data_IF_849111397444
#
_entry.id   IF_849111397444
#
_cell.length_a   1.000
_cell.length_b   1.000
_cell.length_c   1.000
_cell.angle_alpha   90.00
_cell.angle_beta   90.00
_cell.angle_gamma   90.00
#
_symmetry.space_group_name_H-M   'P 1'
#
loop_
_entity.id
_entity.type
_entity.pdbx_description
1 polymer ?
#
# COMPACT_ATOMS: atom_id res chain seq x y z
N UNK A 1 2.74 8.53 -13.36
CA UNK A 1 4.23 7.94 -13.07
C UNK A 1 4.66 8.01 -11.97
N UNK A 2 4.07 6.53 -11.36
CA UNK A 2 4.95 6.28 -9.79
C UNK A 2 6.53 5.57 -10.02
N UNK A 3 7.20 5.56 -11.12
CA UNK A 3 8.38 4.73 -11.20
C UNK A 3 9.33 5.13 -10.68
N UNK A 4 9.56 6.28 -10.18
CA UNK A 4 11.07 6.75 -9.73
C UNK A 4 11.08 5.99 -8.64
N UNK A 5 10.37 5.38 -7.64
CA UNK A 5 10.46 4.83 -6.28
C UNK A 5 11.57 3.72 -6.29
N UNK A 6 10.78 2.76 -6.65
CA UNK A 6 11.44 1.14 -7.20
C UNK A 6 12.08 0.86 -8.30
N UNK A 7 12.59 1.74 -9.01
CA UNK A 7 13.52 1.62 -10.10
C UNK A 7 15.23 1.85 -9.64
N UNK A 8 15.22 1.74 -8.67
CA UNK A 8 16.65 1.30 -8.14
C UNK A 8 17.07 0.75 -8.30
N UNK A 9 18.33 0.50 -8.47
CA UNK A 9 18.79 -1.16 -8.57
C UNK A 9 19.16 -1.70 -7.55
N UNK A 10 19.26 -1.65 -6.37
CA UNK A 10 18.81 -2.51 -5.45
C UNK A 10 17.58 -2.81 -5.32
N UNK A 11 16.03 -2.19 -5.65
CA UNK A 11 15.28 -2.45 -5.33
C UNK A 11 14.63 -3.70 -6.66
N UNK A 12 15.39 -3.03 -7.89
CA UNK A 12 15.03 -4.05 -9.00
C UNK A 12 15.54 -5.65 -8.85
N UNK A 13 17.26 -5.29 -8.24
CA UNK A 13 17.98 -6.52 -7.37
C UNK A 13 17.12 -7.81 -6.22
N UNK A 14 16.62 -6.96 -5.71
CA UNK A 14 15.84 -7.24 -4.72
C UNK A 14 14.48 -8.57 -4.95
N UNK A 15 13.64 -7.46 -5.52
CA UNK A 15 12.24 -8.14 -6.39
C UNK A 15 12.51 -9.32 -7.16
N UNK A 16 13.86 -8.89 -8.05
CA UNK A 16 14.10 -10.07 -9.32
C UNK A 16 14.70 -11.39 -8.25
N UNK A 17 15.44 -11.44 -7.30
CA UNK A 17 15.47 -12.50 -6.15
C UNK A 17 14.05 -13.13 -5.79
N UNK A 18 13.30 -11.88 -4.79
CA UNK A 18 11.93 -12.67 -4.73
C UNK A 18 11.28 -13.46 -6.12
N UNK A 19 11.59 -12.87 -7.10
CA UNK A 19 10.34 -13.40 -8.25
C UNK A 19 10.99 -14.57 -8.60
N UNK A 20 12.42 -14.79 -8.66
CA UNK A 20 12.83 -16.38 -8.98
C UNK A 20 12.59 -17.45 -7.92
N UNK A 21 12.41 -16.95 -7.22
CA UNK A 21 11.70 -18.26 -5.72
C UNK A 21 10.06 -18.36 -6.02
N UNK A 22 9.56 -17.68 -6.97
CA UNK A 22 8.28 -18.32 -6.98
C UNK A 22 7.85 -19.07 -8.01
N UNK A 23 6.58 -19.95 -7.95
CA UNK A 23 6.55 -20.90 -8.37
C UNK A 23 5.86 -20.35 -9.60
N UNK A 24 6.25 -21.34 -10.99
CA UNK A 24 5.84 -21.06 -12.15
C UNK A 24 4.68 -21.48 -11.93
N UNK A 25 3.61 -20.16 -12.84
CA UNK A 25 1.73 -19.82 -12.63
C UNK A 25 1.77 -20.24 -14.02
N UNK A 26 0.30 -21.23 -14.71
CA UNK A 26 0.19 -21.56 -16.04
C UNK A 26 -0.40 -19.66 -16.08
N UNK A 27 -0.40 -19.66 -17.95
CA UNK A 27 -0.86 -18.20 -18.10
C UNK A 27 -2.65 -18.48 -17.82
N UNK A 28 -3.07 -19.31 -18.59
CA UNK A 28 -4.45 -19.73 -17.78
C UNK A 28 -4.53 -20.92 -17.06
N UNK A 29 -5.49 -20.90 -15.55
CA UNK A 29 -5.70 -21.66 -14.61
C UNK A 29 -6.63 -21.50 -14.56
N UNK A 30 -7.68 -22.72 -14.90
CA UNK A 30 -9.10 -22.89 -15.44
C UNK A 30 -9.50 -24.13 -14.37
N UNK A 31 -8.79 -24.81 -13.51
CA UNK A 31 -8.44 -25.10 -12.08
C UNK A 31 -8.19 -24.35 -11.04
N UNK A 32 -9.00 -23.21 -10.92
CA UNK A 32 -8.20 -22.67 -9.35
C UNK A 32 -9.16 -22.61 -8.90
N UNK A 33 -10.56 -22.57 -9.32
CA UNK A 33 -11.98 -23.41 -8.61
C UNK A 33 -13.06 -23.34 -9.46
N UNK A 34 -14.12 -24.12 -8.90
CA UNK A 34 -15.45 -24.13 -9.25
C UNK A 34 -15.71 -23.13 -10.56
N UNK A 35 -15.43 -21.64 -10.00
CA UNK A 35 -16.62 -20.88 -10.77
C UNK A 35 -15.31 -19.82 -11.02
N UNK A 36 -14.12 -19.99 -10.99
CA UNK A 36 -12.75 -19.14 -11.02
C UNK A 36 -12.34 -19.29 -12.21
N UNK A 37 -11.46 -18.70 -12.90
CA UNK A 37 -10.38 -18.63 -14.19
C UNK A 37 -9.70 -17.68 -14.13
N UNK A 38 -8.11 -17.93 -13.85
CA UNK A 38 -6.99 -17.11 -13.74
C UNK A 38 -6.50 -17.09 -15.47
N UNK A 39 -6.11 -15.40 -15.65
CA UNK A 39 -5.28 -15.58 -16.78
C UNK A 39 -4.57 -14.43 -16.08
N UNK A 40 -2.78 -14.76 -16.72
CA UNK A 40 -1.60 -14.18 -16.46
C UNK A 40 -2.23 -13.05 -17.52
N UNK A 41 -1.59 -11.64 -17.02
CA UNK A 41 -1.25 -10.43 -17.72
C UNK A 41 -0.55 -10.13 -19.23
N UNK A 42 0.54 -10.89 -18.84
CA UNK A 42 2.08 -11.00 -19.77
C UNK A 42 2.53 -10.06 -19.65
N UNK A 43 2.69 -8.99 -18.45
CA UNK A 43 3.22 -8.21 -17.77
C UNK A 43 4.38 -8.80 -17.10
N UNK A 44 5.11 -9.43 -16.75
CA UNK A 44 6.04 -9.80 -15.69
C UNK A 44 6.94 -8.82 -15.29
N UNK A 45 7.15 -8.88 -14.05
CA UNK A 45 7.81 -7.63 -13.40
C UNK A 45 8.58 -7.40 -12.02
N UNK A 46 8.46 -6.53 -11.36
CA UNK A 46 9.54 -6.35 -10.01
C UNK A 46 8.45 -5.89 -9.31
N UNK A 47 7.44 -5.40 -9.94
CA UNK A 47 5.83 -5.30 -8.81
C UNK A 47 5.24 -5.82 -9.21
N UNK A 48 4.61 -6.66 -10.50
CA UNK A 48 4.06 -7.71 -11.56
C UNK A 48 4.21 -9.18 -10.87
N UNK A 49 5.27 -9.57 -10.44
CA UNK A 49 6.08 -10.74 -10.51
C UNK A 49 5.98 -11.65 -11.19
N UNK A 50 5.27 -12.53 -10.88
CA UNK A 50 4.91 -13.54 -12.61
C UNK A 50 3.72 -12.98 -13.69
N UNK A 51 2.84 -12.00 -13.36
CA UNK A 51 2.41 -10.79 -14.44
C UNK A 51 1.27 -10.56 -13.31
N UNK A 52 -0.30 -9.63 -13.86
CA UNK A 52 -1.04 -9.21 -13.28
C UNK A 52 -2.39 -10.21 -13.28
N UNK A 53 -2.41 -10.79 -12.36
CA UNK A 53 -3.87 -11.95 -12.29
C UNK A 53 -5.13 -11.00 -12.52
N UNK A 54 -6.01 -11.23 -13.60
CA UNK A 54 -7.47 -11.53 -13.90
C UNK A 54 -8.15 -12.54 -14.14
N UNK A 55 -9.41 -12.46 -13.66
CA UNK A 55 -9.81 -13.43 -13.37
C UNK A 55 -11.06 -13.08 -13.79
N UNK A 56 -11.83 -14.68 -14.60
CA UNK A 56 -12.97 -15.03 -15.35
C UNK A 56 -14.30 -15.77 -14.39
N UNK A 57 -14.95 -14.95 -13.83
CA UNK A 57 -15.57 -15.42 -12.77
C UNK A 57 -17.21 -15.84 -13.04
N UNK A 58 -18.08 -17.03 -13.12
CA UNK A 58 -18.77 -18.00 -13.19
C UNK A 58 -18.63 -18.70 -13.83
N UNK A 59 -20.36 -19.94 -13.43
CA UNK A 59 -20.10 -21.10 -14.67
C UNK A 59 -20.99 -21.20 -15.77
N UNK A 60 -21.73 -20.41 -16.15
CA UNK A 60 -22.55 -19.80 -17.50
C UNK A 60 -21.87 -19.13 -18.21
N UNK A 61 -22.47 -19.33 -19.55
CA UNK A 61 -22.44 -18.96 -20.90
C UNK A 61 -21.72 -17.18 -20.64
N UNK A 62 -22.43 -16.71 -19.26
CA UNK A 62 -22.35 -15.10 -19.72
C UNK A 62 -21.39 -15.30 -17.94
N UNK A 63 -20.26 -14.41 -18.25
CA UNK A 63 -19.10 -14.21 -16.75
C UNK A 63 -19.08 -12.55 -16.79
N UNK A 64 -18.53 -12.37 -15.28
CA UNK A 64 -18.12 -11.33 -14.88
C UNK A 64 -16.08 -11.47 -14.81
N UNK A 65 -15.55 -10.51 -15.21
CA UNK A 65 -14.10 -10.27 -15.21
C UNK A 65 -13.51 -9.52 -14.68
N UNK A 66 -12.68 -9.53 -13.93
CA UNK A 66 -12.11 -8.64 -12.91
C UNK A 66 -10.98 -8.38 -13.28
N UNK A 67 -10.65 -7.38 -13.10
CA UNK A 67 -9.31 -6.18 -13.93
C UNK A 67 -8.78 -7.25 -15.49
N UNK A 68 -8.06 -6.16 -15.61
CA UNK A 68 -7.88 -6.62 -17.49
C UNK A 68 -6.42 -6.50 -17.78
N UNK A 69 -5.53 -6.65 -16.86
CA UNK A 69 -3.90 -6.58 -17.01
C UNK A 69 -3.33 -4.88 -17.35
N UNK A 70 -2.48 -5.10 -18.15
CA UNK A 70 -1.45 -3.79 -18.50
C UNK A 70 -2.01 -3.00 -19.93
N UNK A 71 -2.36 -4.49 -20.61
CA UNK A 71 -2.86 -4.20 -22.18
C UNK A 71 -2.09 -5.00 -22.83
N UNK A 72 -1.39 -5.96 -22.52
CA UNK A 72 -0.62 -6.31 -23.04
C UNK A 72 -1.61 -7.02 -24.38
N UNK A 73 -1.31 -7.36 -25.80
CA UNK A 73 -1.78 -7.86 -27.08
C UNK A 73 -1.75 -9.60 -26.81
N UNK A 74 -0.82 -10.07 -25.79
CA UNK A 74 -0.97 -11.64 -25.90
C UNK A 74 -2.18 -11.77 -24.81
N UNK A 75 -2.38 -10.79 -23.39
CA UNK A 75 -3.53 -11.47 -22.86
C UNK A 75 -4.88 -11.12 -23.20
N UNK A 76 -4.94 -9.95 -24.65
CA UNK A 76 -6.06 -9.86 -25.31
C UNK A 76 -6.64 -11.09 -25.90
N UNK A 77 -5.48 -11.59 -26.70
CA UNK A 77 -5.76 -12.60 -27.29
C UNK A 77 -5.81 -13.94 -26.36
N UNK A 78 -5.53 -14.42 -25.36
CA UNK A 78 -5.75 -15.64 -24.41
C UNK A 78 -6.86 -15.35 -24.11
N UNK A 79 -7.32 -14.35 -23.30
CA UNK A 79 -8.97 -14.20 -23.12
C UNK A 79 -10.01 -14.52 -24.20
N UNK A 80 -9.84 -13.54 -25.13
CA UNK A 80 -10.88 -13.68 -26.41
C UNK A 80 -11.09 -14.94 -26.84
N UNK A 81 -9.31 -15.54 -27.15
CA UNK A 81 -9.58 -17.14 -27.45
C UNK A 81 -10.61 -17.68 -26.50
N UNK A 82 -10.09 -17.60 -25.10
CA UNK A 82 -10.48 -18.87 -24.35
C UNK A 82 -12.46 -18.50 -24.39
N UNK A 83 -12.81 -17.23 -24.69
CA UNK A 83 -13.95 -16.95 -24.78
C UNK A 83 -14.76 -17.69 -25.73
N UNK A 84 -14.00 -17.71 -27.38
CA UNK A 84 -14.81 -18.09 -28.33
C UNK A 84 -14.39 -19.49 -28.14
N UNK A 85 -13.34 -20.60 -27.91
CA UNK A 85 -13.71 -21.99 -27.68
C UNK A 85 -14.66 -22.28 -26.43
N UNK A 86 -14.87 -21.67 -25.18
CA UNK A 86 -15.87 -22.05 -24.56
C UNK A 86 -17.42 -21.58 -24.71
N UNK A 87 -17.26 -20.54 -25.82
CA UNK A 87 -18.67 -19.95 -25.63
C UNK A 87 -19.50 -19.51 -25.04
N UNK A 88 -18.51 -18.38 -24.34
CA UNK A 88 -18.83 -17.34 -23.15
C UNK A 88 -18.50 -15.99 -23.74
N UNK A 89 -19.78 -15.14 -22.75
CA UNK A 89 -19.33 -13.76 -23.33
C UNK A 89 -19.23 -13.12 -21.47
N UNK A 90 -18.45 -11.95 -21.95
CA UNK A 90 -18.59 -10.62 -20.62
C UNK A 90 -19.44 -10.16 -20.48
N UNK A 91 -20.47 -10.32 -19.42
CA UNK A 91 -21.08 -9.14 -19.42
C UNK A 91 -20.46 -7.69 -18.72
N UNK A 92 -19.69 -8.12 -17.70
CA UNK A 92 -19.16 -6.94 -16.95
C UNK A 92 -17.84 -6.84 -16.51
N UNK A 93 -16.94 -5.85 -16.34
CA UNK A 93 -15.74 -6.19 -15.89
C UNK A 93 -15.96 -5.16 -14.82
N UNK A 94 -14.96 -5.68 -13.77
CA UNK A 94 -14.75 -5.04 -12.50
C UNK A 94 -13.39 -4.71 -12.44
N UNK A 95 -13.15 -3.42 -12.11
CA UNK A 95 -11.73 -3.28 -11.58
C UNK A 95 -11.76 -2.61 -10.42
N UNK A 96 -10.29 -3.52 -9.58
CA UNK A 96 -9.64 -3.03 -8.21
C UNK A 96 -9.57 -1.90 -8.10
N UNK A 97 -9.19 -1.70 -8.80
CA UNK A 97 -8.43 0.29 -8.96
C UNK A 97 -7.57 1.13 -10.03
N UNK A 98 -7.48 2.21 -9.95
CA UNK A 98 -6.64 2.77 -11.03
C UNK A 98 -5.09 2.57 -11.60
N UNK A 99 -4.50 1.50 -11.26
CA UNK A 99 -3.18 1.46 -11.65
C UNK A 99 -3.18 0.47 -12.69
N UNK A 100 -2.46 1.19 -14.14
CA UNK A 100 -2.38 0.60 -15.37
C UNK A 100 -2.75 -0.61 -15.55
N UNK A 101 -1.93 -1.65 -14.91
CA UNK A 101 -1.45 -2.84 -14.72
C UNK A 101 -2.37 -3.63 -14.57
N UNK A 102 -3.91 -3.42 -13.78
CA UNK A 102 -5.12 -3.39 -13.88
C UNK A 102 -6.18 -3.04 -14.77
N UNK A 103 -5.99 -1.98 -15.46
CA UNK A 103 -6.80 -1.16 -16.11
C UNK A 103 -6.89 -1.09 -17.70
N UNK A 104 -5.23 -1.70 -18.02
CA UNK A 104 -4.52 -1.38 -19.29
C UNK A 104 -5.53 -1.93 -20.27
N UNK A 105 -5.98 -3.23 -20.16
CA UNK A 105 -6.63 -4.15 -21.53
C UNK A 105 -8.07 -3.38 -21.94
N UNK A 106 -8.52 -2.59 -20.87
CA UNK A 106 -10.11 -2.67 -21.38
C UNK A 106 -10.38 -1.69 -23.03
N UNK A 107 -9.26 -1.01 -23.10
CA UNK A 107 -9.41 -0.83 -24.89
C UNK A 107 -9.78 -2.17 -25.52
N UNK A 108 -9.09 -3.16 -25.50
CA UNK A 108 -8.81 -4.32 -26.40
C UNK A 108 -10.40 -5.11 -25.77
N UNK A 109 -10.61 -5.19 -24.99
CA UNK A 109 -11.60 -5.80 -24.59
C UNK A 109 -13.10 -5.52 -25.38
N UNK A 110 -13.22 -3.66 -25.14
CA UNK A 110 -14.18 -2.99 -25.69
C UNK A 110 -14.40 -3.08 -27.28
N UNK A 111 -13.15 -3.35 -27.58
CA UNK A 111 -12.79 -3.39 -29.04
C UNK A 111 -13.07 -4.47 -29.89
N UNK A 112 -13.47 -5.60 -28.87
CA UNK A 112 -13.86 -7.30 -29.36
C UNK A 112 -15.19 -7.01 -28.71
N UNK A 113 -15.90 -6.62 -27.50
CA UNK A 113 -17.29 -6.44 -27.63
C UNK A 113 -17.87 -4.81 -26.97
N UNK A 114 -17.94 -4.16 -27.98
CA UNK A 114 -18.56 -2.77 -27.03
C UNK A 114 -20.05 -3.02 -26.05
N UNK A 115 -20.50 -3.86 -26.16
CA UNK A 115 -21.47 -4.42 -25.10
C UNK A 115 -20.83 -4.39 -23.39
N UNK A 116 -20.27 -4.75 -23.11
CA UNK A 116 -19.14 -5.21 -21.74
C UNK A 116 -19.42 -3.66 -21.44
N UNK A 117 -19.60 -3.67 -20.02
CA UNK A 117 -20.16 -2.82 -19.46
C UNK A 117 -18.57 -2.78 -18.05
N UNK A 118 -18.12 -1.94 -18.12
CA UNK A 118 -17.13 -1.51 -17.23
C UNK A 118 -17.32 -0.77 -15.84
N UNK A 119 -16.60 -1.29 -14.85
CA UNK A 119 -17.67 -0.92 -13.75
C UNK A 119 -16.00 -0.46 -12.68
N UNK A 120 -16.03 0.75 -12.02
CA UNK A 120 -14.39 1.13 -11.26
C UNK A 120 -15.06 1.79 -9.92
N UNK A 121 -14.62 2.10 -8.91
CA UNK A 121 -14.98 2.82 -7.49
C UNK A 121 -15.01 4.25 -7.83
N UNK A 122 -13.83 4.63 -8.46
CA UNK A 122 -13.73 5.93 -9.33
C UNK A 122 -13.33 5.94 -11.04
N UNK A 123 -14.88 6.08 -11.56
CA UNK A 123 -14.88 5.76 -12.83
C UNK A 123 -13.99 6.44 -14.03
N UNK A 124 -13.40 6.05 -15.01
CA UNK A 124 -12.85 6.71 -16.24
C UNK A 124 -14.01 7.02 -17.18
N UNK A 125 -14.27 8.29 -17.95
CA UNK A 125 -15.19 8.81 -19.00
C UNK A 125 -15.36 7.04 -19.82
N UNK A 126 -16.92 6.88 -19.81
CA UNK A 126 -17.61 5.94 -20.54
C UNK A 126 -17.97 4.48 -19.51
N UNK A 127 -16.74 4.51 -17.98
CA UNK A 127 -16.88 3.49 -17.13
C UNK A 127 -18.32 3.85 -15.96
N UNK A 128 -18.84 3.13 -15.29
CA UNK A 128 -19.72 2.95 -14.50
C UNK A 128 -19.20 3.11 -12.88
N UNK A 129 -19.68 3.72 -11.86
CA UNK A 129 -19.00 4.01 -10.52
C UNK A 129 -19.84 2.63 -9.73
N UNK A 130 -19.02 1.75 -8.87
CA UNK A 130 -19.20 0.68 -8.04
C UNK A 130 -19.04 1.34 -6.61
N UNK A 131 -20.94 1.42 -6.01
CA UNK A 131 -20.42 1.82 -4.76
C UNK A 131 -20.34 0.37 -3.50
N UNK A 132 -19.66 1.01 -2.43
CA UNK A 132 -19.49 -0.09 -1.69
C UNK A 132 -20.80 -1.15 -1.07
N UNK A 133 -20.28 -2.14 -0.95
CA UNK A 133 -21.54 -3.43 -0.76
C UNK A 133 -22.41 -3.61 -2.32
N UNK A 134 -22.33 -2.92 -3.45
CA UNK A 134 -22.69 -3.32 -4.70
C UNK A 134 -22.72 -4.76 -4.86
N UNK A 135 -23.60 -5.27 -5.27
CA UNK A 135 -23.75 -6.47 -5.30
C UNK A 135 -24.26 -6.84 -7.35
N UNK A 136 -22.40 -7.70 -7.82
CA UNK A 136 -22.80 -8.20 -9.37
C UNK A 136 -22.96 -9.62 -9.06
N UNK A 137 -23.90 -10.30 -9.89
CA UNK A 137 -24.58 -11.44 -10.22
C UNK A 137 -24.16 -12.20 -11.37
N UNK A 138 -23.52 -13.12 -11.68
CA UNK A 138 -23.79 -14.29 -12.69
C UNK A 138 -23.95 -15.71 -12.46
N UNK A 139 -24.13 -16.65 -13.22
CA UNK A 139 -24.54 -17.46 -12.84
C UNK A 139 -23.65 -18.32 -12.25
N UNK A 140 -23.98 -19.13 -11.17
CA UNK A 140 -22.93 -19.62 -10.03
C UNK A 140 -21.72 -18.45 -9.36
N UNK A 141 -21.97 -17.21 -9.37
CA UNK A 141 -21.07 -16.87 -8.97
C UNK A 141 -22.06 -15.35 -8.24
N UNK A 142 -21.79 -14.64 -7.18
CA UNK A 142 -22.16 -13.33 -6.56
C UNK A 142 -21.19 -12.79 -5.89
N UNK A 143 -20.68 -11.48 -6.57
CA UNK A 143 -19.57 -10.25 -6.10
C UNK A 143 -20.06 -9.64 -5.61
N UNK A 144 -20.01 -9.46 -4.10
CA UNK A 144 -20.04 -8.20 -3.18
C UNK A 144 -18.56 -7.11 -3.20
N UNK A 145 -19.44 -6.10 -4.17
CA UNK A 145 -18.02 -5.53 -3.81
C UNK A 145 -17.22 -4.91 -2.16
N UNK A 146 -16.25 -4.55 -1.84
CA UNK A 146 -15.89 -3.89 -0.65
C UNK A 146 -15.33 -2.96 -0.44
N UNK A 147 -15.46 -1.80 -0.31
CA UNK A 147 -13.88 -0.59 -0.55
C UNK A 147 -13.12 -1.29 0.78
N UNK A 148 -11.89 -0.50 0.18
CA UNK A 148 -10.73 -1.32 0.62
C UNK A 148 -9.73 -0.37 0.41
N UNK A 149 -9.48 1.03 0.60
CA UNK A 149 -8.67 2.03 0.02
C UNK A 149 -7.61 1.57 1.06
N UNK A 150 -5.95 2.35 -0.11
CA UNK A 150 -5.22 2.26 1.02
C UNK A 150 -3.85 1.78 0.34
N UNK A 151 -3.74 1.17 -0.66
CA UNK A 151 -2.78 0.86 -1.35
C UNK A 151 -3.28 1.97 -2.56
N UNK A 152 -4.65 2.13 -3.46
CA UNK A 152 -5.02 3.11 -3.89
C UNK A 152 -6.08 3.74 -3.56
N UNK A 153 -6.52 5.03 -3.77
CA UNK A 153 -7.89 5.87 -3.21
C UNK A 153 -8.55 5.03 -3.49
N UNK A 154 -8.77 4.05 -4.21
CA UNK A 154 -10.26 3.88 -5.36
C UNK A 154 -10.09 2.35 -5.29
N UNK A 155 -9.00 2.07 -3.95
CA UNK A 155 -9.28 0.62 -4.23
C UNK A 155 -10.43 -0.34 -3.63
N UNK A 156 -10.42 -1.51 -4.62
CA UNK A 156 -12.06 -2.14 -4.26
C UNK A 156 -11.48 -3.96 -3.86
N UNK A 157 -12.08 -4.71 -3.15
CA UNK A 157 -11.90 -5.90 -3.34
C UNK A 157 -13.63 -6.37 -3.64
N UNK A 158 -13.22 -7.66 -4.19
CA UNK A 158 -14.49 -8.27 -4.27
C UNK A 158 -14.73 -9.37 -3.52
N UNK A 159 -16.03 -10.09 -2.88
CA UNK A 159 -16.21 -11.13 -1.63
C UNK A 159 -17.30 -11.99 -3.04
N UNK A 160 -16.18 -13.27 -3.26
CA UNK A 160 -17.11 -14.10 -3.83
C UNK A 160 -18.26 -15.01 -2.66
N UNK A 161 -19.19 -15.21 -2.76
CA UNK A 161 -20.39 -15.57 -1.44
C UNK A 161 -20.27 -17.24 -1.41
N UNK A 162 -20.18 -17.46 -3.04
CA UNK A 162 -20.12 -18.94 -2.69
C UNK A 162 -19.10 -19.34 -2.56
N UNK A 163 -17.86 -18.96 -2.40
CA UNK A 163 -17.02 -19.85 -2.28
C UNK A 163 -15.90 -19.13 -1.11
N UNK A 164 -16.53 -18.01 0.03
CA UNK A 164 -16.28 -17.27 0.91
C UNK A 164 -14.84 -17.03 0.69
N UNK A 165 -14.36 -16.97 -0.82
CA UNK A 165 -13.33 -16.19 -1.07
C UNK A 165 -13.16 -14.66 -1.62
N UNK A 166 -12.07 -13.81 -1.32
CA UNK A 166 -12.19 -12.71 -1.61
C UNK A 166 -11.15 -12.35 -2.85
N UNK A 167 -11.20 -11.50 -3.81
CA UNK A 167 -10.06 -11.09 -4.79
C UNK A 167 -9.84 -9.84 -4.42
N UNK A 168 -8.75 -9.89 -3.74
CA UNK A 168 -7.80 -8.93 -2.78
C UNK A 168 -7.31 -8.08 -3.65
N UNK A 169 -7.40 -7.77 -4.67
CA UNK A 169 -6.42 -6.90 -5.41
C UNK A 169 -5.27 -6.57 -5.45
N UNK A 170 -4.68 -5.76 -5.19
CA UNK A 170 -3.26 -4.89 -4.78
C UNK A 170 -3.06 -4.78 -3.16
N UNK A 171 -4.08 -4.95 -2.39
CA UNK A 171 -4.09 -5.09 -0.86
C UNK A 171 -3.50 -6.33 -0.18
N UNK A 172 -3.75 -7.39 -1.13
CA UNK A 172 -2.92 -8.56 -0.39
C UNK A 172 -2.39 -9.79 -1.42
N UNK A 173 -1.19 -9.21 -1.17
CA UNK A 173 -0.39 -10.39 -2.36
C UNK A 173 -0.47 -11.87 -2.43
N UNK A 174 -0.39 -12.46 -3.15
CA UNK A 174 0.07 -13.95 -2.88
C UNK A 174 1.33 -13.88 -2.89
N UNK A 175 1.91 -13.35 -2.62
CA UNK A 175 3.60 -13.23 -2.30
C UNK A 175 4.34 -12.06 -2.12
N UNK A 176 4.94 -12.09 -0.41
CA UNK A 176 6.03 -10.30 0.05
C UNK A 176 4.64 -9.72 0.39
N UNK A 177 4.82 -8.14 -0.23
CA UNK A 177 3.96 -7.37 0.82
C UNK A 177 3.55 -6.33 -0.18
N UNK A 178 2.46 -6.20 -0.26
CA UNK A 178 1.97 -4.79 -0.85
C UNK A 178 2.13 -3.59 -0.52
N UNK A 179 2.21 -2.53 -1.29
CA UNK A 179 2.76 -0.79 -0.95
C UNK A 179 1.59 -0.41 -0.64
N UNK A 180 1.81 0.70 0.06
CA UNK A 180 0.12 1.56 0.23
C UNK A 180 0.60 3.19 0.16
N UNK A 181 -0.59 3.67 -0.50
CA UNK A 181 -0.38 5.39 -0.79
C UNK A 181 -0.35 5.73 0.72
N UNK A 182 -1.38 5.58 1.26
CA UNK A 182 -1.71 5.73 2.72
C UNK A 182 -1.76 4.43 3.82
N UNK A 183 -1.32 4.60 4.98
CA UNK A 183 -0.56 3.86 5.82
C UNK A 183 -2.03 3.58 6.33
N UNK A 184 -2.26 4.30 7.12
CA UNK A 184 -3.31 4.05 7.83
C UNK A 184 -4.83 3.54 7.50
N UNK A 185 -5.28 4.17 6.47
CA UNK A 185 -6.53 3.72 5.57
C UNK A 185 -5.86 2.02 5.30
N UNK A 186 -5.12 1.88 4.64
CA UNK A 186 -4.57 0.20 4.37
C UNK A 186 -4.68 -0.22 5.45
N UNK A 187 -4.41 0.07 6.47
CA UNK A 187 -4.15 -0.84 7.73
C UNK A 187 -5.96 -0.53 8.28
N UNK A 188 -6.45 -0.25 8.00
CA UNK A 188 -7.91 -0.16 8.60
C UNK A 188 -8.62 -1.09 7.34
N UNK A 189 -7.86 -0.97 5.93
CA UNK A 189 -8.63 -1.86 5.20
C UNK A 189 -8.16 -3.53 5.66
N UNK A 190 -6.90 -3.64 5.59
CA UNK A 190 -6.50 -5.18 6.10
C UNK A 190 -7.64 -5.35 7.03
N UNK A 191 -7.92 -4.95 8.38
CA UNK A 191 -8.90 -4.89 9.44
C UNK A 191 -10.19 -5.47 9.04
N UNK A 192 -10.67 -4.39 8.00
CA UNK A 192 -12.02 -4.84 7.26
C UNK A 192 -11.74 -6.23 6.69
N UNK A 193 -10.75 -6.69 6.11
CA UNK A 193 -10.82 -7.87 4.93
C UNK A 193 -10.91 -9.00 6.34
N UNK A 194 -10.18 -8.82 7.05
CA UNK A 194 -9.48 -9.65 8.34
C UNK A 194 -11.11 -9.74 9.08
N UNK A 195 -12.16 -9.00 8.82
CA UNK A 195 -13.33 -9.11 9.33
C UNK A 195 -14.50 -10.08 8.39
N UNK A 196 -14.19 -9.96 7.44
CA UNK A 196 -15.06 -10.56 6.30
C UNK A 196 -14.80 -12.23 6.78
N UNK A 197 -13.75 -12.55 6.52
CA UNK A 197 -13.71 -13.88 7.57
C UNK A 197 -13.73 -14.98 5.67
N UNK A 198 -13.25 -14.42 5.24
CA UNK A 198 -13.15 -15.06 3.14
C UNK A 198 -11.98 -16.23 4.12
N UNK A 199 -11.59 -17.45 3.58
CA UNK A 199 -11.23 -18.88 3.42
C UNK A 199 -9.62 -18.47 2.92
N UNK A 200 -10.03 -17.89 1.62
CA UNK A 200 -9.40 -18.05 -0.25
C UNK A 200 -9.14 -16.74 -0.64
N UNK A 201 -7.98 -15.93 -0.38
CA UNK A 201 -7.58 -15.18 -1.53
C UNK A 201 -7.43 -15.55 -2.96
N UNK A 202 -7.79 -14.40 -3.64
CA UNK A 202 -7.60 -14.29 -4.85
C UNK A 202 -6.49 -12.94 -5.30
N UNK A 203 -5.30 -12.86 -5.14
CA UNK A 203 -4.51 -11.60 -5.63
C UNK A 203 -4.74 -10.95 -6.93
N UNK A 204 -4.20 -9.41 -6.82
CA UNK A 204 -3.34 -8.86 -8.13
C UNK A 204 -2.86 -9.40 -8.80
N UNK A 205 -1.53 -10.49 -8.03
CA UNK A 205 -0.33 -10.27 -8.30
C UNK A 205 0.17 -11.61 -7.28
N UNK A 206 1.20 -12.55 -7.69
CA UNK A 206 1.37 -14.26 -7.00
C UNK A 206 0.42 -14.88 -6.98
N UNK A 207 0.40 -16.38 -6.48
CA UNK A 207 -0.37 -17.65 -6.75
C UNK A 207 -1.27 -17.01 -5.33
N UNK A 208 -2.45 -18.08 -5.80
CA UNK A 208 -3.94 -17.92 -5.00
C UNK A 208 -3.16 -17.92 -3.02
N UNK A 209 -3.99 -17.39 -2.36
CA UNK A 209 -3.90 -17.42 -0.84
C UNK A 209 -4.83 -18.28 -0.59
N UNK A 210 -4.24 -19.53 0.20
CA UNK A 210 -5.07 -20.83 0.39
C UNK A 210 -5.18 -20.48 1.98
N UNK A 211 -4.74 -19.35 2.77
CA UNK A 211 -5.47 -19.21 3.88
C UNK A 211 -4.73 -17.50 4.02
N UNK A 212 -5.90 -17.02 3.82
CA UNK A 212 -5.97 -15.31 3.76
C UNK A 212 -6.41 -15.22 5.24
N UNK A 213 -6.70 -15.74 6.46
CA UNK A 213 -6.55 -14.73 7.51
C UNK A 213 -5.37 -14.90 7.77
N UNK A 214 -4.57 -16.06 8.12
CA UNK A 214 -2.96 -16.14 8.03
C UNK A 214 -2.56 -15.07 7.31
N UNK A 215 -2.71 -14.96 6.41
CA UNK A 215 -1.80 -13.43 5.80
C UNK A 215 -2.09 -12.55 6.18
N UNK A 216 -3.15 -11.87 5.86
CA UNK A 216 -3.70 -10.69 6.47
C UNK A 216 -2.97 -10.12 8.07
N UNK A 217 -3.63 -11.47 8.77
CA UNK A 217 -2.70 -11.52 10.42
C UNK A 217 -1.11 -11.14 10.15
N UNK A 218 -0.29 -11.86 9.42
CA UNK A 218 1.08 -11.56 8.95
C UNK A 218 1.10 -10.07 8.22
N UNK A 219 0.60 -9.20 7.67
CA UNK A 219 0.35 -7.93 7.14
C UNK A 219 0.56 -7.10 7.92
N UNK A 220 -1.05 -7.18 9.11
CA UNK A 220 -1.25 -6.38 10.07
C UNK A 220 0.11 -6.31 11.20
N UNK A 221 0.73 -7.81 11.57
CA UNK A 221 1.11 -7.86 12.58
C UNK A 221 2.92 -7.56 12.45
N UNK A 222 3.15 -7.22 10.89
CA UNK A 222 4.35 -6.53 10.49
C UNK A 222 4.69 -5.23 10.32
N UNK A 223 2.81 -4.49 10.19
CA UNK A 223 3.24 -2.72 10.50
C UNK A 223 3.47 -2.55 11.69
N UNK A 224 2.17 -3.17 12.27
CA UNK A 224 2.21 -2.68 14.37
C UNK A 224 4.32 -2.99 14.66
N UNK A 225 4.59 -4.27 14.13
CA UNK A 225 6.29 -4.21 15.08
C UNK A 225 6.93 -2.79 14.36
N UNK A 226 7.11 -2.67 12.93
CA UNK A 226 7.64 -1.51 12.77
C UNK A 226 7.37 -0.56 13.19
N UNK A 227 5.77 -0.15 13.52
CA UNK A 227 5.11 0.81 14.06
C UNK A 227 6.02 1.06 15.54
N UNK A 228 5.69 0.34 15.69
CA UNK A 228 6.41 -0.38 17.53
C UNK A 228 8.01 -0.11 17.64
N UNK A 229 8.68 -0.48 16.68
CA UNK A 229 9.80 -0.16 17.15
C UNK A 229 10.42 1.49 16.88
N UNK A 230 9.62 1.97 15.79
CA UNK A 230 9.73 3.29 15.54
C UNK A 230 9.51 3.96 16.42
N UNK A 231 8.27 3.99 17.36
CA UNK A 231 7.97 4.60 18.11
C UNK A 231 8.72 4.60 19.29
N UNK A 232 9.55 2.81 19.57
CA UNK A 232 10.35 3.14 20.59
C UNK A 232 11.49 3.59 20.71
N UNK A 233 12.04 4.01 19.41
CA UNK A 233 13.60 4.75 19.10
C UNK A 233 13.05 5.67 19.53
N UNK A 234 11.73 6.46 19.17
CA UNK A 234 11.65 8.04 19.47
C UNK A 234 11.19 8.32 20.66
N UNK A 235 11.04 7.20 21.30
CA UNK A 235 10.84 7.59 22.89
C UNK A 235 11.69 7.59 23.63
N UNK A 236 12.61 6.66 23.45
CA UNK A 236 14.27 6.78 24.03
C UNK A 236 14.99 7.76 23.64
N UNK A 237 14.62 8.15 22.78
CA UNK A 237 15.81 9.96 22.13
C UNK A 237 15.08 10.97 23.28
N UNK A 238 13.55 11.16 22.69
CA UNK A 238 13.03 11.97 23.59
C UNK A 238 13.39 11.93 25.26
N UNK A 239 13.62 10.89 25.94
CA UNK A 239 13.95 10.48 27.79
C UNK A 239 15.43 10.99 27.58
N UNK A 240 16.62 10.69 26.74
CA UNK A 240 17.85 10.54 26.86
C UNK A 240 17.78 12.23 26.80
N UNK A 241 17.30 12.98 26.16
CA UNK A 241 17.38 14.39 25.98
C UNK A 241 17.43 15.43 27.02
N UNK A 242 16.07 14.67 27.81
CA UNK A 242 15.62 14.94 29.08
C UNK A 242 16.37 14.84 30.26
N UNK A 243 17.10 14.29 30.03
CA UNK A 243 18.20 13.58 31.45
C UNK A 243 19.37 14.48 31.48
N UNK A 244 19.98 15.06 30.07
CA UNK A 244 21.41 15.60 29.84
C UNK A 244 20.58 16.95 30.12
N UNK A 245 19.18 17.74 30.12
CA UNK A 245 19.46 19.11 30.63
C UNK A 245 19.00 18.91 32.23
N UNK A 246 18.80 18.11 32.89
CA UNK A 246 18.84 18.02 34.74
C UNK A 246 19.75 18.31 35.57
N UNK A 247 21.28 18.20 34.69
CA UNK A 247 22.34 18.55 35.48
C UNK A 247 22.86 20.00 36.28
N UNK A 248 21.95 20.39 36.55
CA UNK A 248 22.98 21.49 37.07
C UNK A 248 21.72 22.02 38.27
N UNK A 249 22.03 21.67 39.94
CA UNK A 249 20.79 22.07 41.08
C UNK A 249 22.32 22.53 42.04
N UNK A 250 22.28 23.70 42.54
CA UNK A 250 22.40 23.93 43.79
C UNK A 250 23.50 24.15 44.37
N UNK A 251 24.34 25.06 44.33
CA UNK A 251 24.96 25.25 45.51
C UNK A 251 24.40 26.70 46.19
N UNK A 252 23.88 26.63 47.29
CA UNK A 252 23.62 27.40 48.71
C UNK A 252 24.46 28.53 48.74
N UNK A 253 24.15 29.63 48.82
CA UNK A 253 25.51 30.77 48.73
C UNK A 253 24.48 31.87 49.65
N UNK A 254 24.79 32.12 51.01
CA UNK A 254 23.98 32.70 51.58
C UNK A 254 24.13 34.47 51.58
N UNK A 255 22.70 35.29 52.06
CA UNK A 255 23.13 36.76 52.26
C UNK A 255 23.91 37.55 52.87
N UNK A 256 24.11 38.68 51.92
CA UNK A 256 23.91 39.99 52.87
C UNK A 256 23.36 41.02 51.67
N UNK A 257 22.78 41.98 52.22
CA UNK A 257 22.36 43.47 51.77
C UNK A 257 23.56 44.07 51.01
N UNK A 258 23.09 45.15 50.20
CA UNK A 258 23.26 46.89 50.23
C UNK A 258 23.28 47.51 48.74
N UNK A 259 22.74 48.60 48.80
CA UNK A 259 23.18 49.12 47.83
C UNK A 259 22.30 49.38 46.45
N UNK A 260 21.96 50.60 46.08
CA UNK A 260 21.34 51.19 45.60
C UNK A 260 22.11 51.08 44.10
N UNK A 261 21.74 51.18 42.79
CA UNK A 261 21.92 52.44 41.73
C UNK A 261 21.61 51.87 40.09
N UNK A 262 20.67 51.82 39.34
CA UNK A 262 20.59 52.49 38.11
C UNK A 262 21.11 51.86 36.91
N UNK A 263 20.15 51.67 36.24
CA UNK A 263 19.94 51.58 34.81
C UNK A 263 20.98 50.98 33.83
N UNK A 264 21.05 49.51 33.41
CA UNK A 264 20.42 49.56 31.82
C UNK A 264 19.72 48.01 31.29
N UNK A 265 19.05 48.42 30.39
CA UNK A 265 18.33 46.98 29.84
C UNK A 265 19.09 46.41 29.04
N UNK A 266 19.46 45.07 29.68
CA UNK A 266 20.56 44.37 28.74
C UNK A 266 19.46 43.11 28.54
N UNK A 267 18.28 43.15 27.71
CA UNK A 267 17.44 42.05 27.24
C UNK A 267 18.07 40.86 26.56
N UNK A 268 18.86 40.18 27.44
CA UNK A 268 19.34 39.28 27.11
C UNK A 268 18.80 37.73 27.17
N UNK A 269 17.88 38.17 25.86
CA UNK A 269 17.32 36.62 25.09
C UNK A 269 17.99 35.55 25.61
N UNK A 270 18.09 34.82 26.87
CA UNK A 270 17.97 33.56 26.50
C UNK A 270 17.91 32.11 25.66
N UNK A 271 18.32 32.44 24.63
CA UNK A 271 18.08 31.51 23.84
C UNK A 271 18.33 29.92 24.45
N UNK A 272 16.89 29.28 24.46
CA UNK A 272 17.17 27.83 24.83
C UNK A 272 17.51 27.44 23.95
N UNK A 273 18.81 26.28 24.10
CA UNK A 273 19.27 25.36 23.25
C UNK A 273 18.01 24.76 22.19
N UNK A 274 18.12 25.17 20.91
CA UNK A 274 16.98 24.23 20.07
C UNK A 274 17.20 22.69 20.49
N UNK A 275 16.52 22.20 20.91
CA UNK A 275 16.43 20.57 20.85
C UNK A 275 16.76 20.24 19.83
N UNK A 276 17.70 19.25 19.41
CA UNK A 276 18.18 18.96 17.88
C UNK A 276 17.30 17.44 17.67
N UNK A 277 16.71 17.64 17.16
CA UNK A 277 15.06 16.18 16.63
C UNK A 277 16.18 15.35 15.76
N UNK A 278 16.25 14.15 15.86
CA UNK A 278 16.45 12.95 15.06
C UNK A 278 15.91 13.32 13.35
N UNK A 279 16.90 13.30 12.23
CA UNK A 279 16.27 13.35 10.90
C UNK A 279 15.66 12.17 10.49
N UNK A 280 14.90 11.63 9.63
CA UNK A 280 14.59 10.80 9.17
C UNK A 280 15.66 9.43 8.73
N UNK A 281 16.93 10.26 8.43
CA UNK A 281 18.13 9.33 8.25
C UNK A 281 18.46 8.71 9.25
N UNK A 282 18.77 9.68 10.60
CA UNK A 282 19.34 8.99 12.17
C UNK A 282 18.20 8.19 12.46
N UNK A 283 16.73 8.05 11.97
CA UNK A 283 15.97 7.51 12.48
C UNK A 283 16.25 5.64 11.79
N UNK A 284 16.53 6.00 10.47
CA UNK A 284 16.88 4.90 9.71
C UNK A 284 18.01 4.32 9.94
N UNK A 285 19.06 5.10 10.44
CA UNK A 285 20.32 4.22 10.87
C UNK A 285 19.84 3.51 12.30
N UNK A 286 18.91 4.08 13.41
CA UNK A 286 18.67 3.38 14.79
C UNK A 286 17.75 2.56 14.57
N UNK A 287 16.59 2.36 13.01
CA UNK A 287 15.82 1.23 13.13
C UNK A 287 16.52 0.27 12.16
N UNK A 288 16.98 0.11 11.03
CA UNK A 288 18.01 -0.13 10.25
C UNK A 288 19.42 -1.36 10.39
N UNK A 289 19.89 -0.30 11.35
CA UNK A 289 21.72 -0.32 11.12
C UNK A 289 22.31 0.83 10.03
N UNK A 290 23.08 1.78 11.03
CA UNK A 290 24.03 2.80 10.27
C UNK A 290 24.79 2.28 8.97
N UNK A 291 24.59 1.53 8.59
CA UNK A 291 25.00 1.24 6.89
C UNK A 291 23.95 1.30 5.78
N UNK A 292 22.50 1.10 6.41
CA UNK A 292 21.62 1.48 5.72
C UNK A 292 21.42 3.14 5.77
N UNK A 293 21.49 4.02 6.21
CA UNK A 293 21.75 5.56 6.73
C UNK A 293 22.18 6.27 5.84
N UNK A 294 23.48 5.54 5.30
CA UNK A 294 24.05 6.35 3.71
C UNK A 294 24.25 5.47 2.34
N UNK A 295 23.47 4.56 2.16
CA UNK A 295 22.80 3.58 1.57
C UNK A 295 22.04 4.48 0.19
N UNK A 296 22.67 4.17 -1.35
CA UNK A 296 21.44 5.13 -2.06
C UNK A 296 19.97 4.07 -2.12
N UNK A 297 20.02 2.80 -1.32
CA UNK A 297 18.61 2.17 -0.66
C UNK A 297 17.58 3.15 0.31
N UNK A 298 18.49 4.40 0.54
CA UNK A 298 17.54 4.78 1.98
C UNK A 298 16.89 6.14 1.20
N UNK A 299 17.27 6.54 0.80
CA UNK A 299 16.75 7.90 -0.41
C UNK A 299 15.59 7.21 -1.07
N UNK A 300 16.17 5.81 -1.16
CA UNK A 300 14.91 5.44 -2.92
C UNK A 300 14.06 4.12 -1.81
N UNK A 301 13.80 3.94 -0.85
CA UNK A 301 13.07 3.25 -0.34
C UNK A 301 12.80 3.14 1.43
N UNK A 302 14.11 3.41 2.38
CA UNK A 302 13.89 3.62 3.51
C UNK A 302 13.24 4.56 4.20
N UNK A 303 14.00 5.42 4.07
CA UNK A 303 13.12 7.14 3.97
C UNK A 303 11.88 7.57 3.84
N UNK A 304 10.95 6.95 1.97
CA UNK A 304 9.87 7.63 2.44
C UNK A 304 9.14 6.45 3.25
N UNK A 305 9.73 5.30 3.04
CA UNK A 305 8.74 4.41 4.44
C UNK A 305 8.44 4.57 5.43
N UNK A 306 9.89 5.21 6.11
CA UNK A 306 10.10 5.77 7.28
C UNK A 306 8.98 6.95 7.44
N UNK A 307 8.77 8.14 6.80
CA UNK A 307 7.99 9.21 6.38
C UNK A 307 6.48 8.56 6.47
N UNK A 308 6.32 8.18 5.76
CA UNK A 308 4.97 7.45 6.03
C UNK A 308 4.17 6.89 7.69
N UNK A 309 5.52 6.13 8.18
CA UNK A 309 4.90 5.98 9.57
C UNK A 309 5.01 7.38 10.42
N UNK A 310 6.19 7.90 10.11
CA UNK A 310 6.64 9.40 11.13
C UNK A 310 5.30 9.88 10.98
N UNK A 311 4.35 10.30 9.86
CA UNK A 311 3.60 10.93 9.74
C UNK A 311 2.36 10.45 10.24
N UNK A 312 2.04 8.95 9.88
CA UNK A 312 0.83 8.37 10.88
C UNK A 312 0.81 8.48 12.12
N UNK A 313 2.27 8.54 13.11
CA UNK A 313 2.35 8.60 14.55
C UNK A 313 1.81 9.89 14.83
N UNK A 314 2.45 10.87 14.04
CA UNK A 314 2.27 12.63 13.95
C UNK A 314 0.73 12.52 14.46
N UNK A 315 0.01 12.23 13.50
CA UNK A 315 -1.05 12.36 13.46
C UNK A 315 -2.56 12.02 14.47
N UNK A 316 -1.46 10.56 15.11
CA UNK A 316 -2.17 9.78 15.86
C UNK A 316 -1.76 10.68 17.67
N UNK A 317 -1.31 11.87 17.06
CA UNK A 317 -0.49 12.69 18.25
C UNK A 317 0.28 11.74 19.33
N UNK A 318 0.76 10.81 18.72
CA UNK A 318 1.77 9.65 19.81
C UNK A 318 3.32 10.30 19.91
N UNK A 319 3.37 11.31 18.72
CA UNK A 319 4.74 12.16 18.53
C UNK A 319 4.57 13.08 20.08
N UNK A 320 5.20 13.09 20.93
CA UNK A 320 5.22 14.42 22.08
C UNK A 320 5.71 16.05 21.30
N UNK A 321 4.80 16.96 21.66
CA UNK A 321 5.28 18.22 21.06
C UNK A 321 6.76 18.64 21.34
N UNK A 322 7.62 17.75 22.70
CA UNK A 322 8.96 17.92 22.69
C UNK A 322 9.74 17.30 22.05
N UNK A 323 9.19 16.26 20.75
CA UNK A 323 10.03 15.72 19.66
C UNK A 323 9.96 16.84 18.31
N UNK A 324 11.18 17.86 19.02
CA UNK A 324 10.71 18.67 17.17
C UNK A 324 11.83 17.53 16.23
N UNK A 325 10.70 16.70 15.74
CA UNK A 325 11.21 15.96 14.36
C UNK A 325 11.35 17.12 13.91
N UNK A 326 12.69 17.72 13.18
CA UNK A 326 12.83 18.29 12.38
C UNK A 326 13.07 17.58 10.91
N UNK A 327 12.01 17.19 11.17
CA UNK A 327 11.44 16.37 9.52
C UNK A 327 10.95 17.51 8.94
N UNK A 328 12.34 17.57 8.75
CA UNK A 328 12.04 18.62 6.79
C UNK A 328 11.40 18.01 5.70
N UNK A 329 9.82 17.85 6.29
CA UNK A 329 8.78 17.15 5.33
C UNK A 329 8.94 18.32 4.06
N UNK A 330 9.89 17.85 3.09
CA UNK A 330 8.93 17.66 2.00
C UNK A 330 7.98 17.21 1.90
N UNK A 331 6.57 17.94 2.20
CA UNK A 331 5.44 17.02 1.54
C UNK A 331 5.60 16.23 0.51
N UNK A 332 5.32 14.83 0.60
CA UNK A 332 5.38 14.25 -0.43
C UNK A 332 4.40 15.45 -1.70
N UNK A 333 4.92 15.73 -2.34
CA UNK A 333 3.66 16.46 -3.34
C UNK A 333 2.26 16.10 -3.37
N UNK A 334 1.43 16.52 -2.87
CA UNK A 334 0.11 16.04 -3.94
C UNK A 334 0.90 16.57 -5.25
N UNK A 335 1.03 15.40 -6.21
CA UNK A 335 0.72 15.70 -7.84
C UNK A 335 -0.80 15.88 -7.40
N UNK A 336 -0.63 17.01 -7.96
CA UNK A 336 -1.92 18.04 -8.63
C UNK A 336 -1.75 16.97 -10.02
N UNK A 337 -2.30 15.59 -10.71
CA UNK A 337 -2.31 15.41 -12.21
C UNK A 337 -2.66 16.78 -12.59
N UNK A 338 -2.13 17.50 -13.26
CA UNK A 338 -3.82 18.41 -13.76
C UNK A 338 -4.49 17.53 -14.75
N UNK A 339 -5.93 17.77 -14.37
CA UNK A 339 -7.02 17.17 -15.62
C UNK A 339 -6.87 17.58 -16.68
N UNK A 340 -6.02 16.93 -18.03
CA UNK A 340 -6.31 17.40 -19.39
C UNK A 340 -6.99 16.00 -19.75
#
# INVERSE_FOLDING_TARGET
MSGGFYSSPFWAGYLETQRSRLPVLPEIDDGLSHCVVRFLGYNPGSMQLQGTNTYLVGTGSTRILIDTGEGAPQWAVSVTRYLEDHDISISHVLLTHWHKDHTGGVADLLAHDPSIIVYKHAPDPGQQAIANGQTFKTQGATLRAVLTPGHAVDHMCFLLEEENALFTGDNVLGHGYSVAEDLETYTASLRLMAGLKCSVGYPGHGDAILNLPQTIARYISQRVAREKKIYAILALHACSCSSRNGGSTSSIGSVSESGDSDEEDNNMKTSRPAMQGLSTAEIGGLVYGESVKNSPTFDSAVGPLLNQVLYMLLEQGKCCDHVSILVIFQKPGFFSIPVI
#
